data_IF_356386092035
#
_entry.id   IF_356386092035
#
_cell.length_a   1.000
_cell.length_b   1.000
_cell.length_c   1.000
_cell.angle_alpha   90.00
_cell.angle_beta   90.00
_cell.angle_gamma   90.00
#
_symmetry.space_group_name_H-M   'P 1'
#
loop_
_entity.id
_entity.type
_entity.pdbx_description
1 polymer ?
#
# COMPACT_ATOMS: atom_id res chain seq x y z
N UNK A 1 -2.58 -2.11 -17.28
CA UNK A 1 -2.54 -3.40 -18.62
C UNK A 1 -1.42 -4.07 -18.39
N UNK A 2 -1.85 -5.36 -17.75
CA UNK A 2 -0.79 -6.50 -17.17
C UNK A 2 -0.02 -6.97 -18.63
N UNK A 3 1.24 -6.95 -18.43
CA UNK A 3 1.83 -7.54 -20.15
C UNK A 3 1.94 -8.74 -19.76
N UNK A 4 1.70 -9.54 -20.93
CA UNK A 4 1.95 -10.77 -21.06
C UNK A 4 3.02 -11.16 -21.29
N UNK A 5 3.63 -12.60 -20.89
CA UNK A 5 3.06 -13.69 -19.83
C UNK A 5 2.25 -12.78 -18.34
N UNK A 6 3.06 -11.85 -17.65
CA UNK A 6 2.78 -11.84 -16.41
C UNK A 6 1.11 -11.99 -15.76
N UNK A 7 1.06 -11.71 -14.51
CA UNK A 7 -0.42 -12.09 -13.98
C UNK A 7 -0.98 -10.82 -13.34
N UNK A 8 -0.08 -10.14 -12.85
CA UNK A 8 -0.36 -8.47 -12.12
C UNK A 8 0.40 -7.58 -12.25
N UNK A 9 0.15 -6.52 -11.90
CA UNK A 9 1.13 -4.95 -12.25
C UNK A 9 0.80 -4.13 -11.27
N UNK A 10 1.85 -3.89 -10.50
CA UNK A 10 2.06 -2.62 -9.68
C UNK A 10 2.03 -1.02 -9.71
N UNK A 11 1.16 -0.20 -9.56
CA UNK A 11 1.48 1.10 -9.63
C UNK A 11 1.25 2.09 -8.38
N UNK A 12 1.92 3.22 -8.73
CA UNK A 12 2.16 4.23 -7.66
C UNK A 12 1.96 5.20 -7.99
N UNK A 13 0.92 5.94 -7.43
CA UNK A 13 0.48 7.09 -7.52
C UNK A 13 1.86 8.29 -7.18
N UNK A 14 1.37 9.28 -7.58
CA UNK A 14 2.40 10.33 -6.80
C UNK A 14 2.58 10.45 -5.52
N UNK A 15 3.90 11.15 -5.07
CA UNK A 15 3.92 10.91 -3.27
C UNK A 15 2.98 12.52 -3.31
N UNK A 16 1.63 12.49 -2.16
CA UNK A 16 1.18 13.86 -1.96
C UNK A 16 1.24 13.80 -0.26
N UNK A 17 1.40 15.13 -0.26
CA UNK A 17 1.18 15.45 1.90
C UNK A 17 -0.51 15.40 2.07
N UNK A 18 -0.48 14.46 2.81
CA UNK A 18 -2.23 14.33 3.29
C UNK A 18 -2.09 14.08 4.94
N UNK A 19 -3.00 14.73 5.25
CA UNK A 19 -3.37 14.57 6.87
C UNK A 19 -3.72 13.18 7.17
N UNK A 20 -2.97 12.92 8.28
CA UNK A 20 -3.26 11.55 8.27
C UNK A 20 -3.28 11.37 10.32
N UNK A 21 -4.58 10.78 10.77
CA UNK A 21 -4.45 10.56 12.56
C UNK A 21 -3.21 9.65 12.59
N UNK A 22 -2.72 10.12 13.67
CA UNK A 22 -1.40 9.26 14.46
C UNK A 22 -2.08 8.61 16.19
N UNK A 23 -2.31 7.69 15.95
CA UNK A 23 -3.02 7.12 17.46
C UNK A 23 -1.65 7.07 18.01
N UNK A 24 -1.71 7.23 19.71
CA UNK A 24 0.15 6.65 20.31
C UNK A 24 -0.53 5.30 21.18
N UNK A 25 0.90 5.13 21.98
CA UNK A 25 0.31 3.44 22.49
C UNK A 25 -0.20 3.77 23.53
N UNK A 26 -1.25 4.87 24.26
CA UNK A 26 -2.10 5.09 25.36
C UNK A 26 -3.11 5.35 24.66
N UNK A 27 -3.27 5.49 23.11
CA UNK A 27 -4.88 5.62 22.68
C UNK A 27 -4.94 7.10 22.28
N UNK A 28 -4.25 7.97 22.55
CA UNK A 28 -4.51 9.39 22.20
C UNK A 28 -4.13 9.72 20.74
N UNK A 29 -5.15 10.37 20.07
CA UNK A 29 -5.43 10.64 18.56
C UNK A 29 -4.40 11.98 18.51
N UNK A 30 -3.92 11.98 17.32
CA UNK A 30 -3.32 13.54 16.98
C UNK A 30 -3.38 13.77 15.08
N UNK A 31 -3.48 14.45 14.90
CA UNK A 31 -3.68 14.62 13.44
C UNK A 31 -2.09 15.35 13.14
N UNK A 32 -1.14 14.13 11.79
CA UNK A 32 0.36 14.78 11.58
C UNK A 32 0.43 15.16 9.58
N UNK A 33 0.66 15.69 8.95
CA UNK A 33 1.25 15.83 8.07
C UNK A 33 1.85 14.36 7.11
N UNK A 34 1.70 14.07 6.55
CA UNK A 34 3.15 12.80 5.80
C UNK A 34 2.95 12.44 4.20
N UNK A 35 4.22 12.31 4.10
CA UNK A 35 4.23 12.08 2.74
C UNK A 35 3.56 10.78 2.14
N UNK A 36 2.49 10.65 1.62
CA UNK A 36 1.51 9.31 1.46
C UNK A 36 1.82 9.01 -0.47
N UNK A 37 1.30 7.92 -0.57
CA UNK A 37 0.76 7.77 -2.09
C UNK A 37 0.10 6.48 -1.93
N UNK A 38 -0.72 6.33 -3.08
CA UNK A 38 -1.68 5.44 -3.21
C UNK A 38 -0.79 4.27 -4.13
N UNK A 39 -1.19 3.18 -3.81
CA UNK A 39 -0.75 1.79 -4.23
C UNK A 39 -1.33 1.03 -5.09
N UNK A 40 -1.78 0.87 -5.94
CA UNK A 40 -2.58 0.45 -6.83
C UNK A 40 -2.15 -1.53 -7.65
N UNK A 41 -2.92 -2.59 -7.67
CA UNK A 41 -2.69 -3.69 -8.32
C UNK A 41 -3.72 -4.19 -9.15
N UNK A 42 -3.71 -4.19 -10.42
CA UNK A 42 -4.16 -4.63 -11.11
C UNK A 42 -3.66 -6.53 -11.48
N UNK A 43 -4.45 -7.40 -11.44
CA UNK A 43 -3.86 -9.15 -11.49
C UNK A 43 -5.03 -9.58 -12.65
N UNK A 44 -4.74 -10.78 -12.54
CA UNK A 44 -5.59 -11.78 -13.81
C UNK A 44 -6.36 -12.77 -12.53
N UNK A 45 -7.74 -12.46 -12.18
CA UNK A 45 -8.43 -13.08 -11.27
C UNK A 45 -8.66 -14.62 -11.82
N UNK A 46 -8.31 -15.10 -13.10
CA UNK A 46 -8.13 -16.32 -13.08
C UNK A 46 -6.74 -17.28 -12.73
N UNK A 47 -5.44 -16.24 -13.08
CA UNK A 47 -4.67 -17.25 -11.83
C UNK A 47 -4.46 -16.59 -10.24
N UNK A 48 -4.91 -15.49 -9.79
CA UNK A 48 -4.79 -15.02 -8.22
C UNK A 48 -6.61 -14.63 -8.02
N UNK A 49 -6.70 -15.04 -6.74
CA UNK A 49 -7.84 -14.63 -5.86
C UNK A 49 -8.15 -13.14 -5.31
N UNK A 50 -8.52 -12.40 -5.23
CA UNK A 50 -8.77 -11.38 -4.05
C UNK A 50 -7.79 -11.61 -2.70
N UNK A 51 -8.09 -12.30 -2.37
CA UNK A 51 -7.54 -12.43 -1.01
C UNK A 51 -6.00 -12.31 -0.72
N UNK A 52 -5.28 -13.47 -1.94
CA UNK A 52 -3.79 -13.61 -2.21
C UNK A 52 -3.20 -11.84 -2.85
N UNK A 53 -4.50 -11.51 -3.65
CA UNK A 53 -3.79 -10.06 -4.12
C UNK A 53 -3.85 -8.50 -2.75
N UNK A 54 -4.97 -8.75 -2.01
CA UNK A 54 -5.05 -7.74 -0.69
C UNK A 54 -3.52 -8.44 0.22
N UNK A 55 -3.15 -9.66 0.48
CA UNK A 55 -2.54 -10.31 1.50
C UNK A 55 -0.82 -9.79 0.90
N UNK A 56 -0.68 -9.66 -0.56
CA UNK A 56 0.15 -8.82 -1.65
C UNK A 56 0.54 -8.01 -1.22
N UNK A 57 -0.57 -6.48 -1.00
CA UNK A 57 -0.34 -5.36 -0.76
C UNK A 57 -0.54 -5.05 0.19
N UNK A 58 -0.74 -6.23 1.68
CA UNK A 58 -0.63 -5.54 2.89
C UNK A 58 1.02 -5.57 3.29
N UNK A 59 1.30 -6.85 2.37
CA UNK A 59 2.95 -6.90 3.03
C UNK A 59 3.74 -5.78 2.36
N UNK A 60 3.33 -5.65 1.17
CA UNK A 60 3.95 -4.51 0.42
C UNK A 60 3.73 -3.28 0.89
N UNK A 61 3.30 -2.93 1.82
CA UNK A 61 2.77 -1.55 2.54
C UNK A 61 3.69 -1.49 3.82
N UNK A 62 3.39 -3.18 4.34
CA UNK A 62 4.25 -3.13 5.75
C UNK A 62 5.85 -3.39 5.55
N UNK A 63 6.22 -3.32 4.76
CA UNK A 63 7.65 -3.27 4.11
C UNK A 63 8.04 -1.74 3.83
N UNK A 64 7.21 -0.99 2.89
CA UNK A 64 7.59 0.09 2.82
C UNK A 64 7.44 0.87 4.29
N UNK A 65 6.30 1.06 5.05
CA UNK A 65 6.30 1.69 6.21
C UNK A 65 7.26 1.04 7.01
N UNK A 66 7.88 0.19 7.52
CA UNK A 66 9.09 -0.43 7.95
C UNK A 66 10.07 -0.15 7.39
N UNK A 67 10.47 0.22 6.59
CA UNK A 67 11.97 0.61 5.78
C UNK A 67 12.30 2.16 5.73
N UNK A 68 11.11 2.78 6.33
CA UNK A 68 11.05 4.61 6.88
C UNK A 68 11.46 4.36 8.79
N UNK A 69 11.79 3.25 9.30
CA UNK A 69 12.13 2.99 10.29
C UNK A 69 13.55 3.12 10.86
N UNK A 70 14.10 3.08 10.28
CA UNK A 70 15.73 3.00 9.80
C UNK A 70 16.52 4.06 9.81
#
# INVERSE_FOLDING_TARGET
>A
IINQPQVAILDLEAIKKQAVVLTDPEGNDSIAIRPMTIVGLSWDHRALDGVQAAQFLATVKRNLEGLAAG
#
